data_IF_097776454291
#
_entry.id   IF_097776454291
#
_cell.length_a   1.000
_cell.length_b   1.000
_cell.length_c   1.000
_cell.angle_alpha   90.00
_cell.angle_beta   90.00
_cell.angle_gamma   90.00
#
_symmetry.space_group_name_H-M   'P 1'
#
loop_
_entity.id
_entity.type
_entity.pdbx_description
1 polymer ?
#
# COMPACT_ATOMS: atom_id res chain seq x y z
N UNK A 1 -17.67 0.34 16.24
CA UNK A 1 -17.73 1.12 15.88
C UNK A 1 -17.02 1.06 15.03
N UNK A 2 -17.65 0.91 13.21
CA UNK A 2 -16.93 0.52 11.78
C UNK A 2 -17.46 1.49 10.96
N UNK A 3 -16.55 2.60 10.93
CA UNK A 3 -17.22 4.08 10.42
C UNK A 3 -15.59 4.69 9.40
N UNK A 4 -14.60 3.45 9.01
CA UNK A 4 -13.42 3.77 8.29
C UNK A 4 -12.76 3.04 7.50
N UNK A 5 -14.27 2.32 6.97
CA UNK A 5 -14.31 1.81 5.21
C UNK A 5 -14.02 2.70 4.09
N UNK A 6 -13.46 4.08 4.35
CA UNK A 6 -13.45 5.05 2.85
C UNK A 6 -12.52 4.91 2.90
N UNK A 7 -12.58 4.05 1.92
CA UNK A 7 -11.03 4.17 0.96
C UNK A 7 -11.12 5.52 0.05
N UNK A 8 -10.51 6.13 0.87
CA UNK A 8 -9.78 7.68 -0.03
C UNK A 8 -9.76 6.96 -1.50
N UNK A 9 -10.12 7.84 -2.59
CA UNK A 9 -9.99 7.88 -3.87
C UNK A 9 -8.48 7.02 -3.97
N UNK A 10 -7.60 8.17 -3.75
CA UNK A 10 -6.41 8.04 -3.63
C UNK A 10 -5.31 6.69 -3.42
N UNK A 11 -6.13 6.06 -2.15
CA UNK A 11 -5.81 4.74 -2.24
C UNK A 11 -5.72 3.77 -3.27
N UNK A 12 -6.92 3.55 -3.70
CA UNK A 12 -7.32 3.09 -4.45
C UNK A 12 -6.71 3.44 -6.05
N UNK A 13 -6.43 4.76 -5.84
CA UNK A 13 -5.14 4.66 -7.85
C UNK A 13 -3.88 4.42 -7.22
N UNK A 14 -3.53 4.14 -6.05
CA UNK A 14 -2.26 3.87 -5.49
C UNK A 14 -2.05 2.31 -5.93
N UNK A 15 -2.60 1.75 -5.17
CA UNK A 15 -3.03 0.19 -4.77
C UNK A 15 -3.37 -0.26 -6.36
N UNK A 16 -4.75 0.42 -7.10
CA UNK A 16 -4.38 0.26 -8.55
C UNK A 16 -3.28 0.23 -9.34
N UNK A 17 -2.06 1.27 -9.40
CA UNK A 17 -1.06 0.67 -10.22
C UNK A 17 -0.04 0.00 -9.82
N UNK A 18 -0.05 0.08 -8.30
CA UNK A 18 0.46 -1.05 -7.91
C UNK A 18 0.74 -2.54 -8.41
N UNK A 19 -0.58 -2.45 -7.90
CA UNK A 19 -1.90 -4.34 -8.64
C UNK A 19 -1.02 -4.43 -10.03
N UNK A 20 -1.66 -3.28 -11.11
CA UNK A 20 -0.98 -3.81 -12.33
C UNK A 20 0.18 -4.15 -12.99
N UNK A 21 1.58 -3.36 -12.11
CA UNK A 21 2.83 -2.97 -12.23
C UNK A 21 3.71 -4.14 -11.16
N UNK A 22 3.42 -4.10 -10.28
CA UNK A 22 4.19 -5.00 -8.89
C UNK A 22 3.48 -5.99 -8.40
N UNK A 23 2.57 -6.83 -8.20
CA UNK A 23 1.90 -7.63 -7.96
C UNK A 23 2.42 -8.87 -8.46
N UNK A 24 2.50 -8.87 -10.06
CA UNK A 24 3.69 -10.42 -11.01
C UNK A 24 5.18 -10.18 -10.48
N UNK A 25 5.76 -9.21 -9.57
CA UNK A 25 6.68 -9.25 -9.39
C UNK A 25 6.93 -9.48 -7.69
N UNK A 26 6.02 -9.97 -7.07
CA UNK A 26 5.94 -10.24 -5.72
C UNK A 26 5.72 -11.90 -5.33
N UNK A 27 6.95 -12.01 -4.27
CA UNK A 27 6.95 -13.52 -4.08
C UNK A 27 5.78 -14.01 -3.61
N UNK A 28 5.11 -15.17 -2.70
CA UNK A 28 3.96 -15.66 -1.95
C UNK A 28 4.22 -14.92 -0.71
N UNK A 29 5.38 -15.05 -0.27
CA UNK A 29 5.52 -14.33 1.07
C UNK A 29 5.09 -12.67 1.03
N UNK A 30 5.42 -12.16 0.05
CA UNK A 30 4.97 -10.70 0.11
C UNK A 30 3.52 -10.35 -0.65
N UNK A 31 3.01 -11.34 -0.96
CA UNK A 31 1.45 -11.20 -1.65
C UNK A 31 0.83 -11.63 -0.12
N UNK A 32 1.33 -12.23 0.54
CA UNK A 32 0.60 -12.72 2.27
C UNK A 32 0.65 -11.39 2.97
N UNK A 33 1.92 -10.94 2.54
CA UNK A 33 1.58 -9.21 3.12
C UNK A 33 1.42 -8.28 2.84
N UNK A 34 1.01 -8.30 1.61
CA UNK A 34 -0.09 -7.62 0.96
C UNK A 34 -1.62 -7.44 1.19
N UNK A 35 -1.95 -8.77 1.70
CA UNK A 35 -3.45 -9.38 1.89
C UNK A 35 -3.58 -8.75 3.03
N UNK A 36 -2.29 -8.85 4.09
CA UNK A 36 -2.41 -8.59 5.56
C UNK A 36 -2.34 -6.89 5.44
N UNK A 37 -1.35 -6.28 4.85
CA UNK A 37 -1.71 -5.07 4.46
C UNK A 37 -2.83 -3.99 3.86
N UNK A 38 -3.84 -4.74 2.93
CA UNK A 38 -5.47 -4.37 2.88
C UNK A 38 -5.84 -4.37 3.73
N UNK A 39 -5.65 -5.50 4.37
CA UNK A 39 -6.69 -5.29 5.98
C UNK A 39 -6.36 -4.29 6.99
N UNK A 40 -5.41 -3.24 6.88
CA UNK A 40 -5.10 -2.26 7.69
C UNK A 40 -6.01 -1.01 7.04
N UNK A 41 -6.09 0.14 7.70
CA UNK A 41 -7.32 1.53 7.65
C UNK A 41 -5.93 2.46 6.49
N UNK A 42 -7.15 2.31 5.88
CA UNK A 42 -6.89 3.76 4.12
C UNK A 42 -5.96 4.50 4.47
N UNK A 43 -6.17 5.18 5.32
CA UNK A 43 -5.28 6.40 6.03
C UNK A 43 -4.35 5.94 6.73
N UNK A 44 -4.12 5.10 7.64
CA UNK A 44 -2.41 4.43 7.93
C UNK A 44 -1.47 4.03 7.04
N UNK A 45 -2.60 3.61 5.74
CA UNK A 45 -2.11 3.06 4.30
C UNK A 45 -1.48 4.31 3.71
N UNK A 46 -2.15 5.53 3.80
CA UNK A 46 -1.96 6.69 3.25
C UNK A 46 -0.39 7.26 3.15
N UNK A 47 -0.56 7.32 4.96
CA UNK A 47 0.22 8.07 5.56
C UNK A 47 1.71 7.12 5.30
N UNK A 48 1.40 6.24 5.62
CA UNK A 48 2.87 5.36 5.30
C UNK A 48 3.39 5.32 4.08
N UNK A 49 2.55 5.44 2.84
CA UNK A 49 3.00 5.76 1.37
C UNK A 49 3.79 7.40 1.12
N UNK A 50 2.86 7.83 1.53
CA UNK A 50 3.31 9.56 1.80
C UNK A 50 4.47 9.85 2.59
N UNK A 51 5.15 8.95 3.76
CA UNK A 51 6.26 9.06 4.31
C UNK A 51 5.80 10.52 5.68
N UNK A 52 4.46 10.28 5.63
CA UNK A 52 3.65 10.86 6.97
C UNK A 52 3.92 10.10 8.21
N UNK A 53 3.72 8.76 8.31
CA UNK A 53 3.97 8.14 9.28
C UNK A 53 5.03 6.85 8.74
N UNK A 54 5.97 6.19 9.79
CA UNK A 54 6.93 5.41 9.60
C UNK A 54 6.07 3.38 9.74
N UNK A 55 5.94 3.26 8.49
CA UNK A 55 4.98 1.52 8.24
C UNK A 55 5.77 1.01 9.52
N UNK A 56 5.29 -0.08 10.34
CA UNK A 56 6.07 -1.50 10.90
C UNK A 56 6.82 -2.05 9.78
N UNK A 57 7.63 -2.50 10.60
CA UNK A 57 9.30 -3.34 9.53
C UNK A 57 8.75 -4.24 8.61
N UNK A 58 7.51 -5.37 9.05
CA UNK A 58 7.21 -6.41 8.21
C UNK A 58 6.45 -5.05 7.00
N UNK A 59 6.12 -4.21 6.99
CA UNK A 59 5.30 -3.42 5.49
C UNK A 59 6.65 -2.66 4.85
N UNK A 60 7.33 -2.39 6.19
CA UNK A 60 8.12 -1.16 5.37
C UNK A 60 9.18 -1.16 3.88
N UNK A 61 9.25 -2.89 3.62
CA UNK A 61 9.52 -3.15 2.06
C UNK A 61 8.93 -2.90 1.43
N UNK A 62 7.09 -3.28 1.38
CA UNK A 62 6.62 -3.10 0.46
C UNK A 62 5.81 -1.72 0.30
N UNK A 63 5.76 -0.99 1.18
CA UNK A 63 5.37 0.48 1.61
C UNK A 63 6.64 0.81 -0.05
N UNK A 64 7.76 0.93 0.82
CA UNK A 64 8.84 1.78 -0.12
C UNK A 64 8.35 1.41 -1.69
N UNK A 65 8.12 -0.43 -1.77
CA UNK A 65 7.85 -0.59 -3.33
C UNK A 65 6.42 0.06 -3.86
N UNK A 66 5.66 0.17 -2.81
CA UNK A 66 4.54 0.96 -3.71
C UNK A 66 4.45 2.52 -4.08
N UNK A 67 5.37 2.89 -3.10
CA UNK A 67 5.51 4.71 -3.04
C UNK A 67 6.63 4.76 -4.36
N UNK A 68 7.77 4.07 -4.66
CA UNK A 68 8.08 4.08 -6.15
C UNK A 68 7.08 4.06 -7.31
N UNK A 69 6.78 2.63 -7.32
CA UNK A 69 5.15 2.68 -8.28
C UNK A 69 4.81 3.79 -8.12
N UNK A 70 3.65 4.87 -7.28
CA UNK A 70 2.71 5.64 -6.95
C UNK A 70 3.41 6.99 -7.70
N UNK A 71 5.27 7.57 -7.30
CA UNK A 71 6.12 8.45 -7.43
C UNK A 71 6.37 8.46 -9.21
N UNK A 72 6.11 7.52 -9.73
CA UNK A 72 6.52 7.45 -11.03
C UNK A 72 5.66 7.88 -11.96
N UNK A 73 5.60 8.71 -12.12
CA UNK A 73 4.63 9.99 -13.14
C UNK A 73 5.87 10.56 -13.98
N UNK A 74 5.85 9.39 -14.89
CA UNK A 74 6.47 9.67 -16.47
C UNK A 74 5.24 9.15 -17.54
#
# INVERSE_FOLDING_TARGET
MRSMRRGIKEMDIILGRFAESGLDRLDPAALDLYDALLSENDHDLYQWVTGQNAPPPQYAALIDRIARVSTATN
#
